data_IF_778510514803
#
_entry.id   IF_778510514803
#
_cell.length_a   1.000
_cell.length_b   1.000
_cell.length_c   1.000
_cell.angle_alpha   90.00
_cell.angle_beta   90.00
_cell.angle_gamma   90.00
#
_symmetry.space_group_name_H-M   'P 1'
#
loop_
_entity.id
_entity.type
_entity.pdbx_description
1 polymer ?
#
# COMPACT_ATOMS: atom_id res chain seq x y z
N UNK A 1 -44.87 -56.62 8.44
CA UNK A 1 -45.71 -56.16 9.76
C UNK A 1 -44.16 -55.73 10.43
N UNK A 2 -44.12 -54.15 10.69
CA UNK A 2 -43.23 -53.54 11.68
C UNK A 2 -44.08 -53.77 13.16
N UNK A 3 -43.59 -54.12 14.76
CA UNK A 3 -43.54 -52.77 15.12
C UNK A 3 -42.23 -52.80 16.15
N UNK A 4 -41.69 -51.27 15.44
CA UNK A 4 -40.79 -50.78 16.67
C UNK A 4 -41.29 -50.21 17.88
N UNK A 5 -40.16 -50.02 19.13
CA UNK A 5 -39.97 -49.27 20.41
C UNK A 5 -39.58 -50.24 21.10
N UNK A 6 -38.14 -49.56 21.43
CA UNK A 6 -37.85 -48.08 22.22
C UNK A 6 -36.33 -47.72 22.41
N UNK A 7 -36.60 -46.43 22.70
CA UNK A 7 -35.54 -45.43 22.84
C UNK A 7 -35.16 -44.99 24.31
N UNK A 8 -34.18 -43.84 24.18
CA UNK A 8 -32.85 -42.96 23.71
C UNK A 8 -31.95 -43.88 25.13
N UNK A 9 -30.19 -43.29 24.57
CA UNK A 9 -29.62 -42.29 25.26
C UNK A 9 -28.58 -41.44 24.45
N UNK A 10 -29.37 -40.33 24.54
CA UNK A 10 -28.17 -39.21 23.86
C UNK A 10 -27.97 -38.35 24.63
N UNK A 11 -26.85 -38.50 24.71
CA UNK A 11 -25.93 -37.31 25.43
C UNK A 11 -25.33 -36.13 25.03
N UNK A 12 -26.21 -35.31 25.56
CA UNK A 12 -26.36 -33.92 25.74
C UNK A 12 -24.71 -33.62 25.81
N UNK A 13 -24.49 -32.73 24.77
CA UNK A 13 -23.23 -31.58 25.08
C UNK A 13 -23.76 -30.22 24.34
N UNK A 14 -24.48 -29.34 25.55
CA UNK A 14 -24.56 -28.30 25.69
C UNK A 14 -23.43 -27.23 25.33
N UNK A 15 -23.42 -26.40 24.67
CA UNK A 15 -23.26 -24.68 24.92
C UNK A 15 -21.88 -25.00 25.22
N UNK A 16 -21.30 -24.19 23.74
CA UNK A 16 -20.24 -22.60 23.86
C UNK A 16 -20.32 -22.78 22.35
N UNK A 17 -21.43 -21.69 21.91
CA UNK A 17 -21.60 -21.20 20.66
C UNK A 17 -20.14 -20.36 20.68
N UNK A 18 -19.28 -20.38 20.26
CA UNK A 18 -17.97 -19.29 19.98
C UNK A 18 -18.54 -18.93 18.85
N UNK A 19 -19.49 -17.85 18.83
CA UNK A 19 -19.69 -16.86 17.69
C UNK A 19 -18.79 -16.17 17.54
N UNK A 20 -17.54 -16.68 17.01
CA UNK A 20 -16.39 -15.40 16.51
C UNK A 20 -17.16 -14.88 15.17
N UNK A 21 -17.80 -13.67 15.98
CA UNK A 21 -18.43 -12.39 14.76
C UNK A 21 -17.02 -12.69 13.88
N UNK A 22 -17.35 -12.95 12.54
CA UNK A 22 -15.72 -12.55 11.14
C UNK A 22 -16.81 -11.29 11.28
N UNK A 23 -16.01 -9.84 12.16
CA UNK A 23 -16.20 -8.53 11.62
C UNK A 23 -15.03 -8.99 10.70
N UNK A 24 -15.15 -8.53 9.45
CA UNK A 24 -14.36 -9.06 8.42
C UNK A 24 -13.69 -7.36 8.76
N UNK A 25 -12.64 -7.23 9.44
CA UNK A 25 -11.79 -6.03 9.41
C UNK A 25 -11.37 -5.97 8.02
N UNK A 26 -11.97 -5.48 6.87
CA UNK A 26 -11.50 -5.25 5.44
C UNK A 26 -10.30 -4.43 5.55
N UNK A 27 -9.21 -4.43 5.95
CA UNK A 27 -8.35 -3.35 5.64
C UNK A 27 -8.35 -2.86 4.37
N UNK A 28 -9.11 -1.61 4.06
CA UNK A 28 -8.95 -0.92 2.80
C UNK A 28 -7.81 -0.67 2.57
N UNK A 29 -6.94 -0.99 2.12
CA UNK A 29 -6.16 -0.84 1.56
C UNK A 29 -5.95 -0.19 0.51
N UNK A 30 -5.33 1.60 0.58
CA UNK A 30 -4.87 2.50 -0.36
C UNK A 30 -3.92 1.22 -1.48
N UNK A 31 -3.90 0.69 -1.29
CA UNK A 31 -3.14 -0.42 -2.48
C UNK A 31 -4.34 -0.81 -3.99
N UNK A 32 -5.28 -0.45 -3.69
CA UNK A 32 -6.42 -0.34 -4.62
C UNK A 32 -6.66 0.44 -5.38
N UNK A 33 -5.64 1.98 -5.23
CA UNK A 33 -5.29 2.90 -6.05
C UNK A 33 -4.11 2.52 -7.16
N UNK A 34 -3.20 1.58 -6.71
CA UNK A 34 -2.50 1.31 -7.19
C UNK A 34 -2.11 -0.16 -7.81
N UNK A 35 -3.68 -0.48 -7.98
CA UNK A 35 -4.10 -1.60 -8.54
C UNK A 35 -3.57 -1.55 -10.24
N UNK A 36 -2.80 -2.94 -11.42
CA UNK A 36 -2.93 -2.54 -12.32
C UNK A 36 -3.37 -4.35 -12.86
N UNK A 37 -3.52 -3.79 -14.01
CA UNK A 37 -3.92 -4.80 -15.44
C UNK A 37 -3.00 -6.13 -15.37
N UNK A 38 -3.20 -7.32 -15.33
CA UNK A 38 -2.63 -8.41 -15.86
C UNK A 38 -1.96 -8.44 -16.71
N UNK A 39 -2.12 -7.72 -17.62
CA UNK A 39 -0.74 -7.47 -18.41
C UNK A 39 0.50 -6.94 -18.06
N UNK A 40 0.45 -5.54 -17.27
CA UNK A 40 1.71 -5.16 -16.30
C UNK A 40 2.10 -6.31 -16.01
N UNK A 41 1.35 -6.83 -15.06
CA UNK A 41 1.65 -8.17 -14.42
C UNK A 41 2.82 -9.39 -15.18
N UNK A 42 2.27 -9.64 -16.06
CA UNK A 42 2.72 -10.30 -16.90
C UNK A 42 3.95 -10.17 -17.07
N UNK A 43 4.21 -8.78 -17.81
CA UNK A 43 5.29 -8.36 -18.20
C UNK A 43 6.53 -8.08 -17.13
N UNK A 44 6.20 -8.00 -15.77
CA UNK A 44 7.26 -8.10 -14.68
C UNK A 44 7.29 -9.47 -14.60
N UNK A 45 6.54 -10.82 -14.71
CA UNK A 45 6.95 -12.02 -14.20
C UNK A 45 7.81 -12.62 -15.18
N UNK A 46 7.56 -12.17 -16.44
CA UNK A 46 8.23 -12.69 -17.95
C UNK A 46 9.77 -12.31 -17.25
N UNK A 47 9.56 -10.76 -17.14
CA UNK A 47 10.84 -10.17 -16.44
C UNK A 47 11.63 -11.00 -15.66
N UNK A 48 11.24 -11.40 -15.10
CA UNK A 48 11.79 -12.25 -13.87
C UNK A 48 12.21 -13.87 -14.03
N UNK A 49 11.74 -14.19 -14.64
CA UNK A 49 12.16 -15.62 -15.37
C UNK A 49 12.77 -15.12 -16.17
N UNK A 50 12.96 -14.35 -17.06
CA UNK A 50 14.20 -13.97 -17.68
C UNK A 50 15.52 -13.42 -17.17
N UNK A 51 15.86 -13.34 -15.81
CA UNK A 51 16.70 -13.29 -15.25
C UNK A 51 17.33 -14.57 -14.20
N UNK A 52 16.17 -15.64 -14.19
CA UNK A 52 16.48 -16.82 -13.83
C UNK A 52 17.18 -17.94 -14.61
N UNK A 53 18.42 -18.20 -15.68
CA UNK A 53 18.30 -19.14 -16.46
C UNK A 53 18.15 -20.66 -16.29
N UNK A 54 17.77 -20.77 -15.50
CA UNK A 54 17.60 -22.19 -14.59
C UNK A 54 16.46 -22.91 -14.66
N UNK A 55 15.61 -21.61 -14.70
CA UNK A 55 13.75 -22.24 -15.65
C UNK A 55 13.64 -22.45 -16.63
N UNK A 56 12.92 -23.70 -16.93
CA UNK A 56 12.92 -24.72 -17.56
C UNK A 56 11.43 -23.85 -18.41
N UNK A 57 10.86 -23.24 -19.48
CA UNK A 57 9.69 -22.74 -20.01
C UNK A 57 8.96 -23.41 -20.29
N UNK A 58 8.77 -24.57 -20.37
CA UNK A 58 7.48 -25.36 -19.68
C UNK A 58 6.49 -24.93 -19.46
N UNK A 59 5.72 -23.94 -19.35
CA UNK A 59 4.62 -23.65 -19.05
C UNK A 59 3.62 -24.26 -17.84
N UNK A 60 3.64 -25.54 -18.36
CA UNK A 60 3.27 -27.18 -17.58
C UNK A 60 3.85 -27.34 -16.63
N UNK A 61 5.11 -26.93 -16.55
CA UNK A 61 6.14 -27.43 -15.06
C UNK A 61 6.16 -25.80 -14.16
N UNK A 62 6.30 -25.04 -14.56
CA UNK A 62 6.57 -23.33 -14.54
C UNK A 62 5.80 -23.47 -13.10
N UNK A 63 5.13 -23.22 -12.47
CA UNK A 63 4.72 -22.95 -11.30
C UNK A 63 5.66 -24.32 -10.57
N UNK A 64 5.33 -25.47 -10.46
CA UNK A 64 6.18 -26.43 -9.97
C UNK A 64 7.84 -25.89 -9.44
N UNK A 65 8.17 -25.48 -10.20
CA UNK A 65 10.09 -25.44 -10.61
C UNK A 65 9.75 -23.54 -10.03
N UNK A 66 8.63 -22.85 -9.49
CA UNK A 66 8.96 -21.44 -8.96
C UNK A 66 8.59 -22.18 -7.59
N UNK A 67 7.96 -22.83 -7.22
CA UNK A 67 7.91 -23.52 -5.71
C UNK A 67 8.81 -23.84 -4.99
N UNK A 68 9.49 -24.76 -6.22
CA UNK A 68 10.87 -25.28 -5.37
C UNK A 68 12.28 -24.29 -5.83
N UNK A 69 12.00 -22.93 -6.01
CA UNK A 69 13.13 -21.82 -6.42
C UNK A 69 13.60 -21.58 -5.19
N UNK A 70 14.91 -21.58 -4.58
CA UNK A 70 15.63 -20.94 -3.50
C UNK A 70 15.29 -19.23 -3.57
N UNK A 71 14.86 -18.77 -2.12
CA UNK A 71 15.02 -17.34 -2.28
C UNK A 71 16.12 -16.58 -2.50
N UNK A 72 17.19 -17.25 -2.84
CA UNK A 72 18.36 -16.47 -2.61
C UNK A 72 18.61 -16.18 -3.79
N UNK A 73 17.94 -17.25 -5.02
CA UNK A 73 18.06 -17.16 -6.33
C UNK A 73 16.40 -16.28 -7.32
N UNK A 74 15.47 -16.21 -6.32
CA UNK A 74 14.40 -15.36 -6.69
C UNK A 74 14.49 -14.01 -6.19
N UNK A 75 14.93 -13.64 -5.24
CA UNK A 75 14.64 -12.06 -4.67
C UNK A 75 16.17 -11.39 -5.47
N UNK A 76 17.48 -11.89 -6.01
CA UNK A 76 18.09 -11.07 -6.80
C UNK A 76 17.62 -10.95 -8.32
N UNK A 77 16.70 -11.77 -8.76
CA UNK A 77 16.30 -11.93 -9.86
C UNK A 77 14.45 -10.82 -9.66
N UNK A 78 14.05 -10.51 -8.58
CA UNK A 78 13.01 -9.64 -8.79
C UNK A 78 13.51 -8.13 -8.65
N UNK A 79 12.78 -7.50 -10.17
CA UNK A 79 13.43 -5.97 -10.28
C UNK A 79 13.15 -5.25 -8.77
N UNK A 80 13.53 -3.81 -8.85
CA UNK A 80 13.57 -2.86 -7.81
C UNK A 80 12.60 -2.28 -8.05
N UNK A 81 11.52 -3.12 -7.88
CA UNK A 81 9.77 -2.04 -8.27
C UNK A 81 8.80 -2.80 -7.07
N UNK A 82 7.76 -1.97 -7.53
CA UNK A 82 6.40 -1.83 -6.31
C UNK A 82 5.37 -2.84 -7.56
N UNK A 83 5.43 -3.40 -6.26
CA UNK A 83 4.38 -4.98 -6.64
C UNK A 83 2.81 -4.36 -5.86
N UNK A 84 2.50 -4.49 -7.09
CA UNK A 84 0.78 -3.30 -7.12
C UNK A 84 -0.08 -4.79 -6.98
N UNK A 85 -1.34 -4.48 -6.65
CA UNK A 85 -2.52 -5.24 -6.46
C UNK A 85 -3.25 -5.77 -8.14
N UNK A 86 -3.45 -7.00 -8.43
CA UNK A 86 -3.97 -7.37 -9.72
C UNK A 86 -5.61 -6.59 -9.77
N UNK A 87 -5.45 -6.41 -10.46
CA UNK A 87 -7.14 -6.31 -11.33
C UNK A 87 -7.56 -7.07 -12.33
N UNK A 88 -7.90 -8.19 -10.78
CA UNK A 88 -8.32 -9.54 -11.82
C UNK A 88 -10.12 -9.96 -12.28
N UNK A 89 -10.54 -8.20 -12.72
CA UNK A 89 -12.01 -8.21 -12.64
C UNK A 89 -12.85 -8.89 -11.90
N UNK A 90 -12.65 -9.70 -10.52
CA UNK A 90 -13.34 -10.26 -9.68
C UNK A 90 -13.20 -9.56 -8.54
N UNK A 91 -12.01 -9.89 -7.75
CA UNK A 91 -11.81 -9.10 -6.31
C UNK A 91 -11.50 -7.45 -6.32
N UNK A 92 -10.70 -7.28 -7.30
CA UNK A 92 -10.42 -5.93 -8.03
C UNK A 92 -10.66 -5.64 -9.30
N UNK A 93 -11.79 -4.95 -8.99
CA UNK A 93 -12.94 -5.07 -10.39
C UNK A 93 -12.40 -4.16 -11.69
N UNK A 94 -11.38 -2.92 -11.46
CA UNK A 94 -10.73 -2.33 -12.16
C UNK A 94 -10.56 -1.38 -11.52
N UNK A 95 -8.76 -0.79 -11.47
CA UNK A 95 -7.98 0.28 -11.15
C UNK A 95 -8.67 1.45 -10.65
N UNK A 96 -8.69 2.08 -9.44
CA UNK A 96 -9.01 3.45 -9.08
C UNK A 96 -10.57 3.00 -7.99
N UNK A 97 -10.23 4.31 -7.04
CA UNK A 97 -11.58 4.58 -6.26
C UNK A 97 -13.28 4.94 -6.57
N UNK A 98 -13.13 5.23 -7.27
CA UNK A 98 -14.94 5.82 -8.05
C UNK A 98 -14.79 4.48 -8.68
N UNK A 99 -14.52 4.03 -9.09
CA UNK A 99 -14.97 2.47 -9.78
C UNK A 99 -15.20 1.69 -9.02
N UNK A 100 -14.67 1.49 -8.35
CA UNK A 100 -14.65 0.51 -6.77
C UNK A 100 -16.13 1.02 -6.18
N UNK A 101 -16.44 1.83 -5.87
CA UNK A 101 -17.50 2.74 -4.98
C UNK A 101 -18.48 2.34 -5.88
N UNK A 102 -18.74 2.63 -7.16
CA UNK A 102 -19.90 2.52 -8.23
C UNK A 102 -20.16 0.84 -8.61
N UNK A 103 -19.40 -0.06 -8.57
CA UNK A 103 -19.60 -1.52 -8.60
C UNK A 103 -20.06 -1.97 -7.05
N UNK A 104 -19.68 -1.22 -5.80
CA UNK A 104 -20.18 -1.78 -4.49
C UNK A 104 -21.70 -0.83 -4.46
N UNK A 105 -21.75 0.25 -5.03
CA UNK A 105 -23.21 0.81 -4.78
C UNK A 105 -23.97 0.21 -5.90
N UNK A 106 -23.73 -0.38 -6.95
CA UNK A 106 -24.72 -1.29 -7.55
C UNK A 106 -25.07 -2.85 -7.10
N UNK A 107 -23.96 -3.17 -6.45
CA UNK A 107 -24.54 -4.48 -5.26
C UNK A 107 -25.05 -3.99 -4.21
N UNK A 108 -25.46 -3.34 -3.82
CA UNK A 108 -26.28 -2.54 -3.04
C UNK A 108 -25.31 -2.46 -1.29
N UNK A 109 -24.19 -2.61 -1.30
CA UNK A 109 -23.17 -2.04 -0.22
C UNK A 109 -23.39 -0.66 0.21
N UNK A 110 -23.01 -0.73 1.66
CA UNK A 110 -23.11 0.41 2.12
C UNK A 110 -21.33 0.49 2.73
N UNK A 111 -20.75 2.10 2.81
CA UNK A 111 -19.47 2.04 3.43
C UNK A 111 -19.38 2.07 4.90
N UNK A 112 -18.96 1.75 5.18
CA UNK A 112 -18.39 1.93 6.65
C UNK A 112 -17.63 3.47 7.01
N UNK A 113 -18.25 4.14 8.44
CA UNK A 113 -17.17 5.31 8.36
C UNK A 113 -16.23 4.74 8.35
N UNK A 114 -15.43 6.02 7.42
CA UNK A 114 -13.57 5.91 7.84
C UNK A 114 -13.00 7.03 7.91
N UNK A 115 -11.72 6.24 8.47
CA UNK A 115 -10.42 7.54 9.26
C UNK A 115 -9.75 7.50 8.24
N UNK A 116 -8.92 8.47 7.40
CA UNK A 116 -7.91 8.45 6.35
C UNK A 116 -7.16 9.76 6.63
N UNK A 117 -5.75 9.70 6.22
CA UNK A 117 -5.32 10.97 6.92
C UNK A 117 -3.88 10.48 6.07
N UNK A 118 -2.96 11.17 6.37
CA UNK A 118 -1.11 11.33 6.24
C UNK A 118 -0.60 11.82 6.98
N UNK A 119 0.72 11.60 7.43
CA UNK A 119 1.79 12.03 7.73
C UNK A 119 2.16 13.71 7.85
N UNK A 120 2.61 14.46 8.16
CA UNK A 120 2.85 15.71 8.05
C UNK A 120 4.45 15.82 6.74
N UNK A 121 5.37 14.75 6.89
CA UNK A 121 6.18 14.13 6.38
C UNK A 121 6.44 12.87 5.83
N UNK A 122 5.72 12.76 4.84
CA UNK A 122 5.63 11.77 3.99
C UNK A 122 6.78 11.24 2.81
N UNK A 123 7.80 12.41 2.46
CA UNK A 123 8.97 12.22 2.00
C UNK A 123 10.45 11.65 2.40
N UNK A 124 9.78 11.15 3.64
CA UNK A 124 11.11 10.32 4.25
C UNK A 124 10.93 9.00 2.84
N UNK A 125 9.19 8.07 3.30
CA UNK A 125 9.29 7.04 2.51
C UNK A 125 9.93 7.19 0.75
N UNK A 126 9.41 8.18 0.19
CA UNK A 126 10.12 8.82 -1.45
C UNK A 126 11.91 8.87 -1.49
N UNK A 127 12.39 9.40 -0.60
CA UNK A 127 13.66 9.59 -0.66
C UNK A 127 14.12 7.66 -0.05
N UNK A 128 13.58 7.64 1.12
CA UNK A 128 14.16 5.75 1.09
C UNK A 128 14.29 5.25 -0.46
N UNK A 129 12.98 5.21 -0.93
CA UNK A 129 12.79 4.28 -2.16
C UNK A 129 13.86 4.88 -3.56
N UNK A 130 14.40 6.03 -3.28
CA UNK A 130 15.47 6.38 -4.14
C UNK A 130 16.74 6.48 -4.18
N UNK A 131 17.23 6.78 -2.96
CA UNK A 131 18.19 6.87 -2.52
C UNK A 131 18.50 5.97 -0.61
N UNK A 132 17.83 5.26 -0.50
CA UNK A 132 17.92 4.32 0.46
C UNK A 132 18.29 4.91 2.01
N UNK A 133 18.45 3.97 2.50
CA UNK A 133 18.52 4.74 4.47
C UNK A 133 19.16 5.79 4.84
N UNK A 134 19.97 6.81 4.25
CA UNK A 134 21.42 7.16 4.89
C UNK A 134 21.00 9.04 4.99
N UNK A 135 21.71 9.28 6.12
CA UNK A 135 21.48 10.70 5.87
C UNK A 135 23.53 11.32 6.41
N UNK A 136 23.60 12.44 5.56
CA UNK A 136 23.04 13.62 4.72
C UNK A 136 22.90 12.50 3.72
N UNK A 137 21.91 12.83 2.89
CA UNK A 137 21.36 12.18 1.55
C UNK A 137 22.62 12.25 0.79
N UNK A 138 23.05 11.08 0.57
CA UNK A 138 24.31 11.08 -0.78
C UNK A 138 23.46 11.26 -2.16
N UNK A 139 24.10 11.83 -3.05
CA UNK A 139 23.73 12.09 -4.47
C UNK A 139 23.15 10.91 -4.53
N UNK A 140 21.95 10.61 -5.34
CA UNK A 140 21.54 9.13 -5.46
C UNK A 140 22.05 8.26 -6.33
N UNK A 141 22.51 7.32 -5.09
CA UNK A 141 23.68 5.39 -5.55
C UNK A 141 23.08 5.23 -7.02
N UNK A 142 21.64 5.62 -7.49
CA UNK A 142 21.03 4.89 -8.09
C UNK A 142 21.14 5.57 -9.71
N UNK A 143 21.14 5.29 -10.79
CA UNK A 143 21.41 5.83 -12.10
C UNK A 143 20.08 6.26 -12.26
N UNK A 144 20.01 7.69 -12.91
CA UNK A 144 19.16 8.47 -13.26
C UNK A 144 17.72 7.57 -14.24
N UNK A 145 18.18 6.55 -14.94
CA UNK A 145 17.31 5.72 -15.62
C UNK A 145 16.28 5.10 -14.59
N UNK A 146 16.82 4.67 -13.45
CA UNK A 146 15.89 3.94 -12.50
C UNK A 146 15.57 4.78 -11.93
N UNK A 147 15.37 6.02 -10.93
CA UNK A 147 15.21 6.79 -10.62
C UNK A 147 14.13 7.08 -11.48
N UNK A 148 13.98 7.45 -12.33
CA UNK A 148 12.52 7.91 -13.23
C UNK A 148 11.53 6.75 -13.34
N UNK A 149 12.04 5.53 -13.58
CA UNK A 149 11.59 4.39 -13.60
C UNK A 149 10.62 4.14 -12.21
N UNK A 150 11.29 4.39 -11.02
CA UNK A 150 10.65 4.35 -9.50
C UNK A 150 9.83 5.33 -9.71
N UNK A 151 10.01 6.68 -10.12
CA UNK A 151 9.27 7.60 -9.97
C UNK A 151 7.68 6.98 -10.73
N UNK A 152 8.10 6.77 -11.80
CA UNK A 152 7.07 6.88 -13.05
C UNK A 152 5.93 5.71 -12.30
N UNK A 153 6.56 4.36 -11.80
CA UNK A 153 6.22 3.13 -11.12
C UNK A 153 5.00 3.87 -10.22
N UNK A 154 5.10 4.64 -9.14
CA UNK A 154 4.81 5.41 -8.02
C UNK A 154 3.26 6.10 -8.63
N UNK A 155 3.94 7.47 -9.60
CA UNK A 155 3.08 8.47 -9.84
C UNK A 155 1.69 7.39 -10.66
N UNK A 156 1.86 6.66 -11.78
CA UNK A 156 0.75 5.92 -12.49
C UNK A 156 0.39 4.76 -11.38
N UNK A 157 0.67 4.65 -10.39
CA UNK A 157 0.02 3.55 -9.15
C UNK A 157 -0.70 4.76 -8.73
N UNK A 158 -0.64 5.84 -8.58
CA UNK A 158 -1.84 6.96 -7.69
C UNK A 158 -3.13 6.61 -8.44
N UNK A 159 -3.31 6.13 -9.66
CA UNK A 159 -4.53 6.66 -10.45
C UNK A 159 -5.41 7.49 -10.60
N UNK A 160 -4.56 8.41 -9.95
CA UNK A 160 -5.13 10.45 -10.06
C UNK A 160 -5.27 11.18 -10.90
N UNK A 161 -4.01 10.95 -11.55
CA UNK A 161 -4.09 11.43 -13.41
C UNK A 161 -4.18 11.09 -14.55
N UNK A 162 -4.61 11.28 -15.26
CA UNK A 162 -4.82 10.30 -16.50
C UNK A 162 -3.72 10.20 -17.08
N UNK A 163 -3.13 11.61 -17.36
CA UNK A 163 -2.00 11.76 -17.84
C UNK A 163 -0.86 10.84 -17.23
N UNK A 164 -0.09 11.01 -15.87
CA UNK A 164 0.72 10.27 -15.46
C UNK A 164 0.35 8.68 -15.19
N UNK A 165 -0.88 8.65 -15.02
CA UNK A 165 -1.59 6.78 -15.34
C UNK A 165 -0.96 6.54 -16.26
N UNK A 166 -1.52 7.07 -17.68
CA UNK A 166 -0.77 6.47 -19.02
C UNK A 166 0.61 6.40 -19.17
N UNK A 167 1.44 6.58 -18.38
CA UNK A 167 3.18 6.53 -18.15
C UNK A 167 3.70 7.98 -18.88
N UNK A 168 3.51 9.36 -18.90
CA UNK A 168 4.08 10.45 -19.20
C UNK A 168 4.55 10.62 -18.70
N UNK A 169 5.87 10.97 -19.10
CA UNK A 169 6.60 11.58 -17.97
C UNK A 169 6.60 12.79 -17.34
N UNK A 170 6.17 12.60 -15.65
CA UNK A 170 6.08 14.15 -14.43
C UNK A 170 6.70 15.46 -15.50
N UNK A 171 7.78 15.34 -16.29
CA UNK A 171 8.73 16.16 -16.63
C UNK A 171 7.95 16.57 -18.05
N UNK A 172 6.92 16.18 -18.32
CA UNK A 172 6.39 16.69 -19.38
C UNK A 172 4.52 17.11 -19.75
N UNK A 173 4.23 17.11 -17.92
CA UNK A 173 2.69 17.55 -17.57
C UNK A 173 2.81 18.98 -16.91
N UNK A 174 1.94 19.62 -17.79
CA UNK A 174 2.49 21.48 -17.83
C UNK A 174 2.23 21.71 -15.87
N UNK A 175 0.71 21.16 -15.42
CA UNK A 175 0.72 21.80 -13.97
C UNK A 175 1.51 21.21 -13.12
N UNK A 176 2.31 19.74 -13.06
CA UNK A 176 3.13 18.97 -12.62
C UNK A 176 4.48 20.16 -12.68
N UNK A 177 4.51 20.13 -13.93
CA UNK A 177 6.37 21.15 -13.78
C UNK A 177 5.78 22.33 -13.56
N UNK A 178 5.08 22.85 -13.10
CA UNK A 178 4.78 24.27 -12.82
C UNK A 178 4.24 24.06 -11.04
N UNK A 179 3.92 23.24 -11.16
CA UNK A 179 3.67 23.20 -9.17
C UNK A 179 4.82 22.25 -8.54
N UNK A 180 5.79 21.47 -9.07
CA UNK A 180 7.26 21.10 -8.48
C UNK A 180 8.75 21.76 -9.14
N UNK A 181 8.27 22.73 -10.28
CA UNK A 181 9.60 23.16 -10.75
C UNK A 181 10.28 22.36 -11.59
N UNK A 182 9.80 21.10 -12.44
CA UNK A 182 10.58 20.08 -12.77
C UNK A 182 10.41 20.76 -14.11
N UNK A 183 11.42 20.08 -14.95
CA UNK A 183 11.54 20.68 -16.59
C UNK A 183 12.47 19.47 -17.14
N UNK A 184 11.67 19.28 -18.47
CA UNK A 184 12.10 18.70 -19.48
C UNK A 184 13.57 18.62 -19.89
N UNK A 185 14.24 19.77 -19.66
CA UNK A 185 15.79 20.01 -19.93
C UNK A 185 16.63 20.11 -18.78
N UNK A 186 15.81 19.68 -17.79
CA UNK A 186 16.98 19.49 -16.59
C UNK A 186 17.21 17.66 -16.20
N UNK A 187 17.98 17.71 -15.74
CA UNK A 187 18.87 16.30 -15.57
C UNK A 187 17.58 16.07 -13.91
N UNK A 188 17.03 15.04 -13.61
CA UNK A 188 16.41 14.57 -12.64
C UNK A 188 17.08 14.08 -11.28
N UNK A 189 17.92 14.10 -11.50
CA UNK A 189 19.14 14.54 -10.44
C UNK A 189 19.28 16.27 -9.63
N UNK A 190 19.10 17.18 -10.69
CA UNK A 190 18.90 18.52 -10.45
C UNK A 190 17.67 19.19 -9.81
N UNK A 191 16.79 18.26 -10.46
CA UNK A 191 15.22 18.27 -9.46
C UNK A 191 15.11 17.56 -8.40
N UNK A 192 15.81 16.66 -8.29
CA UNK A 192 15.51 15.01 -7.16
C UNK A 192 14.66 15.39 -5.54
N UNK A 193 15.07 16.62 -5.39
CA UNK A 193 14.25 16.76 -4.08
C UNK A 193 12.73 17.29 -4.41
N UNK A 194 12.44 18.00 -5.62
CA UNK A 194 11.47 18.32 -6.46
C UNK A 194 10.31 17.30 -6.87
N UNK A 195 11.31 16.01 -7.06
CA UNK A 195 10.89 14.45 -7.75
C UNK A 195 10.16 13.48 -6.71
N UNK A 196 11.32 13.99 -5.43
CA UNK A 196 10.86 13.45 -3.90
C UNK A 196 9.34 13.62 -3.65
N UNK A 197 9.30 15.24 -3.89
CA UNK A 197 8.02 15.50 -2.99
C UNK A 197 6.82 15.57 -3.86
N UNK A 198 7.47 15.76 -5.41
CA UNK A 198 5.88 15.24 -6.27
C UNK A 198 5.06 13.71 -5.65
N UNK A 199 6.29 12.52 -5.75
CA UNK A 199 5.90 11.23 -5.36
C UNK A 199 5.50 11.29 -4.19
N UNK A 200 5.75 11.87 -3.44
CA UNK A 200 5.00 12.10 -1.66
C UNK A 200 4.03 12.71 -1.60
N UNK A 201 3.33 13.79 -2.15
CA UNK A 201 2.40 14.33 -2.35
C UNK A 201 1.27 13.04 -3.18
N UNK A 202 1.80 12.73 -4.12
CA UNK A 202 0.94 11.99 -5.40
C UNK A 202 0.62 10.65 -4.50
N UNK A 203 1.39 10.23 -3.94
CA UNK A 203 1.39 8.65 -3.28
C UNK A 203 0.90 9.05 -1.69
N UNK A 204 0.81 9.67 -1.38
CA UNK A 204 0.44 9.47 0.09
C UNK A 204 -0.62 10.75 0.79
N UNK A 205 -0.36 12.18 0.53
CA UNK A 205 -1.10 12.96 1.26
C UNK A 205 -1.97 13.96 0.30
N UNK A 206 -2.09 13.64 -1.07
CA UNK A 206 -2.99 14.43 -1.61
C UNK A 206 -4.14 12.89 -1.93
N UNK A 207 -3.46 11.71 -2.05
CA UNK A 207 -4.56 10.46 -1.63
C UNK A 207 -5.66 10.34 -0.75
N UNK A 208 -5.31 10.86 0.73
CA UNK A 208 -6.63 11.16 1.47
C UNK A 208 -7.66 12.16 1.16
N UNK A 209 -7.10 13.24 0.70
CA UNK A 209 -8.40 14.39 0.20
C UNK A 209 -8.96 13.85 -0.93
N UNK A 210 -8.24 12.97 -1.88
CA UNK A 210 -8.86 12.55 -3.20
C UNK A 210 -9.92 11.66 -2.58
N UNK A 211 -9.69 10.75 -2.00
CA UNK A 211 -10.54 9.48 -1.52
C UNK A 211 -11.38 10.36 -0.90
N UNK A 212 -11.54 10.86 0.23
CA UNK A 212 -12.88 11.74 0.92
C UNK A 212 -13.54 12.96 -0.14
N UNK A 213 -13.00 13.66 -1.20
CA UNK A 213 -13.85 13.84 -2.27
C UNK A 213 -14.66 13.23 -2.88
N UNK A 214 -13.94 12.07 -3.33
CA UNK A 214 -14.48 10.96 -4.19
C UNK A 214 -15.70 10.43 -3.54
N UNK A 215 -15.34 10.21 -1.99
CA UNK A 215 -16.40 9.45 -1.62
C UNK A 215 -17.70 10.15 -1.18
N UNK A 216 -17.51 10.88 -0.79
CA UNK A 216 -18.32 12.39 0.04
C UNK A 216 -19.21 12.79 -1.48
N UNK A 217 -18.82 12.69 -2.96
CA UNK A 217 -19.53 12.70 -3.65
C UNK A 217 -20.48 11.63 -4.29
N UNK A 218 -19.95 10.41 -4.12
CA UNK A 218 -20.51 9.36 -4.44
C UNK A 218 -21.91 8.74 -4.05
N UNK A 219 -23.22 8.35 -4.46
CA UNK A 219 -24.44 8.02 -3.86
C UNK A 219 -24.15 7.17 -2.77
N UNK A 220 -23.53 6.21 -2.80
CA UNK A 220 -23.26 4.81 -2.10
C UNK A 220 -22.97 6.05 -0.20
N UNK A 221 -22.24 6.92 0.12
CA UNK A 221 -22.05 7.74 1.08
C UNK A 221 -23.41 8.18 1.99
N UNK A 222 -24.32 8.48 0.75
CA UNK A 222 -25.86 8.87 1.16
C UNK A 222 -27.08 8.20 1.22
N UNK A 223 -26.68 6.88 1.28
CA UNK A 223 -27.88 5.96 0.24
C UNK A 223 -28.79 5.46 2.10
N UNK A 224 -28.81 5.77 3.06
CA UNK A 224 -29.68 5.70 4.08
C UNK A 224 -29.62 6.93 4.79
N UNK A 225 -30.98 6.98 5.01
CA UNK A 225 -31.33 7.99 5.91
C UNK A 225 -31.05 8.26 7.59
N UNK A 226 -30.64 7.36 8.01
CA UNK A 226 -29.89 7.24 9.08
C UNK A 226 -28.60 7.17 9.46
N UNK A 227 -27.72 6.61 8.56
CA UNK A 227 -26.60 6.34 8.13
C UNK A 227 -25.49 6.51 7.07
N UNK A 228 -25.34 8.08 6.97
CA UNK A 228 -24.65 8.86 6.03
C UNK A 228 -22.64 8.20 6.51
N UNK A 229 -22.17 8.13 5.45
CA UNK A 229 -20.63 7.67 5.94
C UNK A 229 -20.03 8.71 6.25
N UNK A 230 -19.34 9.00 7.28
CA UNK A 230 -18.66 9.81 8.04
C UNK A 230 -16.84 9.97 7.78
N UNK A 231 -16.46 10.70 6.82
CA UNK A 231 -14.90 10.64 6.35
C UNK A 231 -14.58 11.61 6.98
N UNK A 232 -13.91 11.13 8.44
CA UNK A 232 -12.85 11.94 9.06
C UNK A 232 -11.42 12.08 8.22
N UNK A 233 -10.82 13.17 8.31
CA UNK A 233 -9.26 13.59 7.49
C UNK A 233 -8.88 13.82 8.91
N UNK A 234 -7.73 13.48 8.64
CA UNK A 234 -6.49 13.89 9.78
C UNK A 234 -5.11 13.81 8.46
N UNK A 235 -3.75 14.51 9.57
CA UNK A 235 -2.34 15.08 10.07
C UNK A 235 -2.04 14.84 11.13
N UNK A 236 -0.90 14.08 10.67
CA UNK A 236 -0.42 13.69 11.96
C UNK A 236 0.90 14.36 11.83
N UNK A 237 1.65 15.34 13.00
CA UNK A 237 2.34 15.77 12.99
C UNK A 237 3.58 15.70 14.30
N UNK A 238 3.05 14.51 14.46
CA UNK A 238 3.91 14.27 16.01
C UNK A 238 4.96 13.18 15.38
N UNK A 239 6.52 13.71 16.03
CA UNK A 239 7.55 13.73 15.50
C UNK A 239 8.01 12.09 15.60
N UNK A 240 9.26 11.88 15.35
CA UNK A 240 9.83 10.35 15.26
C UNK A 240 11.14 11.22 16.04
N UNK A 241 11.23 10.09 17.53
CA UNK A 241 12.12 10.38 18.71
C UNK A 241 13.14 9.48 17.96
N UNK A 242 13.01 8.56 17.50
CA UNK A 242 14.04 7.44 17.24
C UNK A 242 15.02 8.39 16.06
N UNK A 243 16.55 8.28 16.95
CA UNK A 243 17.82 9.12 15.87
C UNK A 243 18.56 7.88 15.42
N UNK A 244 18.22 6.79 15.53
CA UNK A 244 18.66 5.73 14.26
C UNK A 244 18.16 5.53 13.47
N UNK A 245 17.01 6.40 13.14
CA UNK A 245 16.12 7.02 11.25
C UNK A 245 16.57 8.01 11.08
N UNK A 246 17.47 7.91 10.39
CA UNK A 246 18.12 9.00 10.23
C UNK A 246 17.10 9.92 8.72
N UNK A 247 16.25 9.18 8.15
CA UNK A 247 15.35 10.16 7.55
C UNK A 247 14.52 10.86 8.08
N UNK A 248 13.70 10.34 8.99
CA UNK A 248 12.35 10.76 9.67
C UNK A 248 12.50 10.91 10.92
N UNK A 249 13.74 11.20 11.67
CA UNK A 249 14.00 11.62 13.59
C UNK A 249 14.14 13.46 13.13
N UNK A 250 13.06 13.26 14.11
CA UNK A 250 12.44 14.58 14.62
C UNK A 250 11.36 15.13 13.11
N UNK A 251 10.68 14.05 12.42
CA UNK A 251 9.75 14.62 11.23
C UNK A 251 9.00 13.70 11.35
N UNK A 252 7.74 14.11 11.39
CA UNK A 252 6.19 13.48 11.18
C UNK A 252 6.35 12.16 10.04
N UNK A 253 6.93 11.34 10.26
CA UNK A 253 7.32 10.24 8.93
C UNK A 253 6.80 9.58 8.76
N UNK A 254 6.52 8.56 7.69
CA UNK A 254 5.72 7.66 7.25
C UNK A 254 5.89 6.73 8.14
N UNK A 255 4.57 6.27 8.82
CA UNK A 255 4.14 5.35 9.70
C UNK A 255 4.56 5.63 11.28
N UNK A 256 4.51 6.88 11.51
CA UNK A 256 4.86 7.22 12.50
C UNK A 256 3.34 7.12 13.61
N UNK A 257 2.14 7.01 12.77
CA UNK A 257 1.49 6.66 13.18
C UNK A 257 1.52 5.61 14.62
N UNK A 258 1.77 4.41 14.07
CA UNK A 258 1.84 3.08 14.30
C UNK A 258 2.31 3.15 15.90
N UNK A 259 3.50 3.67 15.97
CA UNK A 259 4.26 4.07 17.42
C UNK A 259 3.50 4.77 18.04
N UNK A 260 2.52 5.76 17.93
CA UNK A 260 1.37 6.06 19.00
C UNK A 260 -0.12 5.69 19.24
N UNK A 261 -0.31 4.67 18.24
CA UNK A 261 -1.90 4.21 17.57
C UNK A 261 -1.33 2.77 18.93
N UNK A 262 0.04 1.74 18.37
CA UNK A 262 -0.11 0.32 18.74
C UNK A 262 0.98 0.30 20.55
N UNK A 263 1.15 1.72 20.28
CA UNK A 263 2.23 1.99 21.76
C UNK A 263 2.43 0.97 22.85
N UNK A 264 3.19 -0.23 22.10
CA UNK A 264 2.85 -1.22 22.98
C UNK A 264 3.98 -1.01 24.58
N UNK A 265 2.95 -1.07 25.27
CA UNK A 265 3.68 -1.02 26.56
C UNK A 265 4.38 -1.64 27.09
N UNK A 266 5.38 -1.25 27.98
CA UNK A 266 6.59 -2.03 27.93
C UNK A 266 6.29 -3.53 28.56
N UNK A 267 4.95 -3.90 29.37
CA UNK A 267 4.56 -5.43 30.07
C UNK A 267 3.86 -5.95 29.08
N UNK A 268 3.82 -5.31 27.95
CA UNK A 268 2.83 -6.07 26.58
C UNK A 268 4.08 -6.66 25.91
N UNK A 269 5.43 -6.17 25.68
CA UNK A 269 6.36 -7.07 25.10
C UNK A 269 7.01 -8.22 25.68
N UNK A 270 6.95 -9.38 25.14
CA UNK A 270 7.59 -10.45 25.57
C UNK A 270 8.86 -10.34 25.94
N UNK A 271 9.73 -10.31 27.48
CA UNK A 271 10.92 -10.75 27.79
C UNK A 271 12.04 -10.51 26.52
N UNK A 272 12.21 -11.62 25.88
CA UNK A 272 13.09 -12.26 24.99
C UNK A 272 12.90 -10.42 23.38
N UNK A 273 12.16 -10.11 23.83
CA UNK A 273 12.21 -8.87 23.05
C UNK A 273 12.19 -7.40 23.37
N UNK A 274 12.14 -7.54 24.95
CA UNK A 274 12.16 -6.45 25.66
C UNK A 274 13.80 -5.54 25.36
N UNK A 275 15.18 -6.25 25.40
CA UNK A 275 15.93 -5.63 25.23
C UNK A 275 16.23 -4.09 23.62
N UNK A 276 15.18 -5.14 22.96
CA UNK A 276 15.17 -4.76 21.18
C UNK A 276 14.09 -3.34 21.74
N UNK A 277 13.38 -3.82 22.26
CA UNK A 277 12.64 -2.78 22.43
C UNK A 277 13.11 -1.04 23.29
N UNK A 278 13.63 -1.94 24.35
CA UNK A 278 14.24 -0.80 24.98
C UNK A 278 15.01 0.01 24.31
N UNK A 279 15.93 -0.67 23.40
CA UNK A 279 17.04 -0.16 22.88
C UNK A 279 16.70 0.65 21.54
N UNK A 280 15.29 0.26 21.07
CA UNK A 280 14.32 0.90 20.00
C UNK A 280 13.50 2.04 20.61
N UNK A 281 12.89 1.71 21.38
CA UNK A 281 12.07 2.79 21.92
C UNK A 281 12.32 3.61 23.08
N UNK A 282 13.67 4.08 23.16
CA UNK A 282 14.43 4.91 23.85
C UNK A 282 13.61 5.81 24.54
N UNK A 283 13.60 5.53 26.12
CA UNK A 283 12.81 5.96 26.99
C UNK A 283 12.83 7.67 26.59
N UNK A 284 11.48 8.28 26.72
CA UNK A 284 11.53 9.47 26.61
C UNK A 284 11.82 10.19 27.92
#
# INVERSE_FOLDING_TARGET
MEPARAVPHAITRSTSQLQVSERHSVQWNICRLASRPVKWHQERFDYVLSQIPSLQVDDSLLLGSLVDLPLDQLLPASPSSLYSPLVDCEWVPEAGLKLTLEKLGKAGETLPNLMIGATEYERDLTLMLLSGLSRPLPPPTRLEAEILLIAQEVLAGSAMTPQLNSGDSPFCVPDVTHAYSLSRGRSCLDSFEDLVGLMADVAFRTLPIYSTAVIKKHPIAHGHAADSTRVLLYEIQATNPYKNWPLGHKTANHGINDIFLFNPAEDQVPIEHLENWMSAVGQI
#
